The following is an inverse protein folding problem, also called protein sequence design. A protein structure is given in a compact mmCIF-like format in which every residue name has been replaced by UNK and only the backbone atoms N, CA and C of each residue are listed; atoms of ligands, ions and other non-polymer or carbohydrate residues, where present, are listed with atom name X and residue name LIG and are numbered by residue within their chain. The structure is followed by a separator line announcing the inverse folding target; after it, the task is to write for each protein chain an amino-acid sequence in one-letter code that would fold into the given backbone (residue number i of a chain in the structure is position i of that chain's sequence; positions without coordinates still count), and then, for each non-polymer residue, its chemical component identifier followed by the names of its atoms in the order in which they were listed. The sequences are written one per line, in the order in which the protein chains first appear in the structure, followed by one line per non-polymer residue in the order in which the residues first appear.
data_IF_999945035588
#
_entry.id   IF_999945035588
#
_cell.length_a   1.000
_cell.length_b   1.000
_cell.length_c   1.000
_cell.angle_alpha   90.00
_cell.angle_beta   90.00
_cell.angle_gamma   90.00
#
_symmetry.space_group_name_H-M   'P 1'
#
loop_
_entity.id
_entity.type
_entity.pdbx_description
1 polymer ?
#
# COMPACT_ATOMS: atom_id res chain seq x y z
N UNK A 1 -0.52 -30.41 -0.04
CA UNK A 1 -1.25 -29.35 0.68
C UNK A 1 -0.70 -27.85 0.79
N UNK A 2 0.67 -27.70 0.79
CA UNK A 2 1.36 -26.65 0.81
C UNK A 2 0.98 -25.65 -0.90
N UNK A 3 1.64 -26.47 -1.86
CA UNK A 3 1.76 -26.23 -3.31
C UNK A 3 0.31 -26.37 -3.74
N UNK A 4 -0.84 -26.48 -3.18
CA UNK A 4 -2.13 -26.35 -3.96
C UNK A 4 -2.81 -24.90 -3.39
N UNK A 5 -2.46 -25.04 -2.16
CA UNK A 5 -2.56 -23.03 -1.68
C UNK A 5 -2.09 -22.19 -2.00
N UNK A 6 -0.90 -22.40 -2.33
CA UNK A 6 0.11 -21.69 -3.29
C UNK A 6 -0.17 -21.17 -4.79
N UNK A 7 -0.61 -22.38 -5.40
CA UNK A 7 -1.50 -22.12 -6.72
C UNK A 7 -2.51 -21.39 -6.29
N UNK A 8 -4.17 -21.78 -5.43
CA UNK A 8 -5.16 -21.15 -5.74
C UNK A 8 -5.06 -19.69 -4.72
N UNK A 9 -4.14 -19.37 -4.12
CA UNK A 9 -3.18 -17.94 -3.59
C UNK A 9 -3.10 -17.41 -5.27
N UNK A 10 -2.18 -17.91 -6.03
CA UNK A 10 -1.71 -17.39 -7.25
C UNK A 10 -2.70 -16.95 -8.35
N UNK A 11 -3.58 -17.96 -7.99
CA UNK A 11 -5.49 -17.87 -9.13
C UNK A 11 -5.89 -16.54 -8.34
N UNK A 12 -6.22 -16.59 -7.34
CA UNK A 12 -7.02 -15.37 -6.60
C UNK A 12 -6.47 -14.50 -6.98
N UNK A 13 -5.00 -13.96 -6.82
CA UNK A 13 -4.27 -12.83 -7.49
C UNK A 13 -4.50 -12.02 -8.27
N UNK A 14 -4.38 -13.25 -9.40
CA UNK A 14 -4.23 -13.13 -11.07
C UNK A 14 -5.93 -12.40 -11.13
N UNK A 15 -6.77 -13.17 -10.67
CA UNK A 15 -8.56 -12.65 -10.48
C UNK A 15 -8.44 -11.60 -9.83
N UNK A 16 -7.90 -11.19 -8.64
CA UNK A 16 -8.16 -9.61 -8.05
C UNK A 16 -7.51 -8.94 -9.29
N UNK A 17 -6.26 -8.91 -9.87
CA UNK A 17 -5.81 -8.04 -10.77
C UNK A 17 -6.71 -7.73 -11.88
N UNK A 18 -7.41 -8.91 -12.62
CA UNK A 18 -7.77 -8.95 -13.76
C UNK A 18 -9.32 -8.04 -13.47
N UNK A 19 -9.85 -8.00 -11.95
CA UNK A 19 -11.14 -7.45 -11.68
C UNK A 19 -10.53 -6.20 -11.83
N UNK A 20 -9.35 -5.53 -10.80
CA UNK A 20 -9.01 -4.00 -10.91
C UNK A 20 -9.23 -3.48 -12.23
N UNK A 21 -8.25 -4.57 -13.41
CA UNK A 21 -8.17 -3.91 -14.68
C UNK A 21 -9.00 -3.86 -15.26
N UNK A 22 -10.02 -4.78 -15.12
CA UNK A 22 -11.67 -4.58 -15.94
C UNK A 22 -12.41 -3.01 -15.50
N UNK A 23 -12.27 -3.23 -13.71
CA UNK A 23 -13.04 -1.65 -13.25
C UNK A 23 -12.51 -0.60 -14.10
N UNK A 24 -11.03 -0.42 -13.85
CA UNK A 24 -10.21 0.53 -14.44
C UNK A 24 -10.47 0.95 -16.10
N UNK A 25 -11.04 -0.06 -17.16
CA UNK A 25 -11.17 -0.07 -18.56
C UNK A 25 -12.70 0.46 -18.25
N UNK A 26 -13.38 -0.21 -17.81
CA UNK A 26 -14.58 0.16 -17.47
C UNK A 26 -15.68 1.96 -17.21
N UNK A 27 -14.98 2.22 -16.28
CA UNK A 27 -14.60 3.22 -15.51
C UNK A 27 -14.34 4.74 -16.65
N UNK A 28 -13.39 4.51 -17.53
CA UNK A 28 -12.23 4.93 -18.12
C UNK A 28 -13.18 5.62 -19.53
N UNK A 29 -14.59 4.70 -19.80
CA UNK A 29 -15.27 5.23 -21.06
C UNK A 29 -16.49 6.14 -20.61
N UNK A 30 -16.65 6.21 -18.88
CA UNK A 30 -18.13 7.21 -18.83
C UNK A 30 -16.97 7.98 -17.34
N UNK A 31 -15.80 8.35 -17.06
CA UNK A 31 -15.42 9.14 -16.16
C UNK A 31 -14.85 10.39 -17.30
N UNK A 32 -14.79 11.44 -16.64
CA UNK A 32 -14.16 12.51 -18.09
C UNK A 32 -12.82 12.94 -16.96
N UNK A 33 -12.32 13.18 -18.29
CA UNK A 33 -10.36 12.79 -17.62
C UNK A 33 -10.25 13.34 -16.47
N UNK A 34 -11.25 14.90 -16.07
CA UNK A 34 -10.69 15.80 -14.90
C UNK A 34 -11.37 15.08 -13.51
N UNK A 35 -11.95 13.72 -13.81
CA UNK A 35 -12.07 13.18 -12.60
C UNK A 35 -11.55 12.02 -11.58
N UNK A 36 -10.64 11.56 -13.05
CA UNK A 36 -9.88 10.19 -12.72
C UNK A 36 -8.90 10.45 -11.48
N UNK A 37 -8.09 11.82 -11.07
CA UNK A 37 -6.96 12.17 -10.47
C UNK A 37 -7.79 11.94 -8.91
N UNK A 38 -9.06 12.65 -8.95
CA UNK A 38 -9.50 12.52 -7.67
C UNK A 38 -10.16 11.26 -7.28
N UNK A 39 -10.75 9.98 -7.98
CA UNK A 39 -11.05 8.93 -7.99
C UNK A 39 -9.98 7.89 -7.51
N UNK A 40 -8.88 8.69 -8.48
CA UNK A 40 -7.47 7.67 -7.45
C UNK A 40 -7.28 8.46 -6.40
N UNK A 41 -7.11 9.63 -6.29
CA UNK A 41 -6.80 9.92 -4.84
C UNK A 41 -8.07 9.30 -3.73
N UNK A 42 -8.89 9.47 -4.23
CA UNK A 42 -10.14 8.61 -3.01
C UNK A 42 -9.93 6.63 -2.89
N UNK A 43 -9.31 6.10 -4.01
CA UNK A 43 -9.03 4.83 -3.79
C UNK A 43 -7.46 4.40 -2.99
N UNK A 44 -6.52 5.49 -3.48
CA UNK A 44 -5.34 5.77 -2.92
C UNK A 44 -5.41 5.95 -1.32
N UNK A 45 -6.47 6.51 -0.83
CA UNK A 45 -7.07 7.21 0.28
C UNK A 45 -7.53 6.04 1.22
N UNK A 46 -8.91 5.49 0.61
CA UNK A 46 -9.39 3.99 0.78
C UNK A 46 -8.32 2.89 1.34
N UNK A 47 -7.72 2.48 0.43
CA UNK A 47 -6.71 1.26 0.42
C UNK A 47 -5.44 1.54 1.88
N UNK A 48 -5.17 2.91 1.82
CA UNK A 48 -4.22 3.27 3.23
C UNK A 48 -5.01 2.95 4.15
N UNK A 49 -6.55 3.76 4.19
CA UNK A 49 -7.20 3.18 5.81
C UNK A 49 -7.32 2.09 5.96
N UNK A 50 -7.87 0.93 4.65
CA UNK A 50 -7.53 -0.30 5.00
C UNK A 50 -6.89 -0.96 5.63
N UNK A 51 -5.51 -0.99 4.98
CA UNK A 51 -4.20 -1.17 5.37
C UNK A 51 -4.14 -0.79 6.96
N UNK A 52 -4.05 0.60 7.62
CA UNK A 52 -4.00 1.10 8.59
C UNK A 52 -4.42 0.44 9.65
N UNK A 53 -6.23 0.45 9.33
CA UNK A 53 -7.31 -0.85 10.19
C UNK A 53 -7.00 -2.40 10.42
N UNK A 54 -6.49 -2.77 9.46
CA UNK A 54 -6.00 -4.15 9.92
C UNK A 54 -4.86 -4.21 10.53
N UNK A 55 -3.72 -3.54 9.82
CA UNK A 55 -3.14 -3.20 10.87
C UNK A 55 -3.09 -3.03 12.50
N UNK A 56 -3.65 -2.16 12.65
CA UNK A 56 -4.20 -1.92 13.93
C UNK A 56 -4.44 -3.45 14.55
N UNK A 57 -5.99 -4.21 14.06
CA UNK A 57 -5.97 -5.37 13.86
C UNK A 57 -4.83 -6.29 14.69
N UNK A 58 -4.16 -6.75 13.84
CA UNK A 58 -2.87 -7.28 14.10
C UNK A 58 -2.26 -6.68 15.47
N UNK A 59 -2.02 -5.82 15.14
CA UNK A 59 -1.41 -5.26 16.95
C UNK A 59 -1.97 -5.22 17.76
N UNK A 60 -3.52 -4.90 17.71
CA UNK A 60 -3.88 -4.97 19.21
C UNK A 60 -4.85 -6.13 19.59
N UNK A 61 -5.57 -6.96 18.27
CA UNK A 61 -6.35 -8.13 19.09
C UNK A 61 -5.25 -9.34 18.81
N UNK A 62 -3.89 -9.53 17.92
CA UNK A 62 -3.34 -10.49 17.83
C UNK A 62 -1.68 -9.76 18.23
N UNK A 63 -1.68 -9.03 19.24
CA UNK A 63 -0.09 -8.99 19.77
C UNK A 63 0.78 -8.57 19.10
N UNK A 64 0.73 -8.40 17.40
CA UNK A 64 1.76 -8.54 16.48
C UNK A 64 1.81 -9.43 16.18
N UNK A 65 1.19 -11.24 15.93
CA UNK A 65 1.27 -12.20 16.00
C UNK A 65 2.30 -12.67 14.39
N UNK A 66 3.14 -13.02 14.36
CA UNK A 66 4.07 -12.88 13.18
C UNK A 66 3.83 -13.24 11.77
N UNK A 67 2.80 -14.47 12.18
CA UNK A 67 1.97 -15.20 10.61
C UNK A 67 0.70 -14.09 10.40
N UNK A 68 0.06 -13.34 11.35
CA UNK A 68 -0.80 -12.62 10.82
C UNK A 68 -0.31 -11.00 9.84
N UNK A 69 0.69 -10.65 10.58
CA UNK A 69 1.67 -9.57 9.88
C UNK A 69 1.97 -9.75 8.81
N UNK A 70 2.57 -10.96 8.57
CA UNK A 70 3.39 -11.68 7.21
C UNK A 70 1.93 -11.62 5.90
N UNK A 71 1.02 -12.17 6.46
CA UNK A 71 -0.31 -12.72 5.22
C UNK A 71 -1.01 -11.34 5.45
N UNK A 72 -0.88 -10.09 6.17
CA UNK A 72 -1.42 -8.67 5.46
C UNK A 72 -0.05 -7.91 4.78
N UNK A 73 0.73 -8.28 5.05
CA UNK A 73 1.91 -7.59 4.28
C UNK A 73 2.15 -7.85 2.97
N UNK A 74 1.52 -9.19 3.02
CA UNK A 74 1.76 -10.56 1.27
C UNK A 74 0.27 -9.62 0.70
N UNK A 75 -0.80 -9.93 1.59
CA UNK A 75 -2.50 -9.36 0.81
C UNK A 75 -2.43 -7.80 0.71
N UNK A 76 -1.59 -6.83 1.18
CA UNK A 76 -1.25 -5.34 1.03
C UNK A 76 -0.27 -5.29 0.16
N UNK A 77 0.37 -6.48 -0.96
CA UNK A 77 1.64 -5.94 -1.16
C UNK A 77 1.46 -4.59 -2.00
N UNK A 78 2.16 -3.49 -1.49
CA UNK A 78 1.43 -1.80 -1.77
C UNK A 78 1.96 -2.06 -2.94
N UNK A 79 3.11 -2.44 -3.71
CA UNK A 79 3.62 -2.67 -4.77
C UNK A 79 2.72 -3.40 -6.13
N UNK A 80 1.68 -3.95 -6.08
CA UNK A 80 0.66 -4.09 -6.97
C UNK A 80 -0.12 -2.89 -7.35
N UNK A 81 -0.81 -2.55 -5.82
CA UNK A 81 -2.14 -1.83 -6.00
C UNK A 81 -1.26 -0.44 -7.04
N UNK A 82 0.39 -0.23 -6.05
CA UNK A 82 1.15 0.67 -6.83
C UNK A 82 1.37 0.54 -8.89
N UNK A 83 1.03 -0.67 -9.28
CA UNK A 83 1.12 -0.53 -10.87
C UNK A 83 -0.32 0.09 -11.17
N UNK A 84 -1.58 0.25 -10.14
CA UNK A 84 -2.83 0.84 -10.87
C UNK A 84 -2.90 2.36 -10.68
N UNK A 85 -1.79 2.60 -10.10
CA UNK A 85 -1.39 4.40 -9.73
C UNK A 85 -0.62 4.69 -11.04
N UNK A 86 -1.24 5.56 -11.96
CA UNK A 86 -0.27 5.92 -12.97
C UNK A 86 0.76 7.37 -12.41
N UNK A 87 -0.32 7.89 -11.51
CA UNK A 87 0.60 9.13 -10.94
C UNK A 87 1.41 8.79 -9.73
N UNK A 88 2.39 8.81 -10.10
CA UNK A 88 3.76 8.26 -9.20
C UNK A 88 3.52 9.28 -8.24
N UNK A 89 3.48 10.81 -8.43
CA UNK A 89 3.74 11.76 -7.58
C UNK A 89 2.93 12.58 -6.99
N UNK A 90 1.46 11.57 -7.09
CA UNK A 90 0.29 11.87 -6.51
C UNK A 90 0.38 11.00 -5.16
N UNK A 91 1.22 9.34 -5.52
CA UNK A 91 1.00 8.89 -4.35
C UNK A 91 2.01 9.25 -3.59
N UNK A 92 3.24 9.70 -4.13
CA UNK A 92 4.40 10.36 -3.03
C UNK A 92 4.03 11.15 -2.47
N UNK A 93 3.35 12.19 -2.47
CA UNK A 93 2.31 13.16 -1.91
C UNK A 93 1.71 12.64 -0.40
N UNK A 94 0.69 11.44 -1.02
CA UNK A 94 0.18 11.10 0.22
C UNK A 94 0.67 10.29 1.05
N UNK A 95 1.76 9.38 0.18
CA UNK A 95 2.40 8.37 1.60
C UNK A 95 2.90 9.08 2.44
N UNK A 96 3.72 10.64 1.99
CA UNK A 96 4.98 11.34 2.63
C UNK A 96 3.78 11.57 3.51
N UNK A 97 2.45 12.70 3.57
CA UNK A 97 1.36 13.05 4.21
C UNK A 97 0.96 12.45 5.63
N UNK A 98 0.70 10.99 5.19
CA UNK A 98 0.49 10.00 6.29
C UNK A 98 1.37 9.48 7.18
N UNK A 99 2.97 9.05 6.19
CA UNK A 99 4.19 8.89 6.87
C UNK A 99 4.45 10.16 8.26
N UNK A 100 4.14 10.90 7.72
CA UNK A 100 4.62 12.15 8.43
C UNK A 100 3.66 12.03 9.86
N UNK A 101 2.32 11.92 9.88
CA UNK A 101 1.35 12.11 10.67
C UNK A 101 1.45 10.47 11.60
N UNK A 102 2.14 9.51 11.27
CA UNK A 102 2.40 8.57 11.96
C UNK A 102 4.03 8.71 12.94
N UNK A 103 5.02 9.00 12.04
CA UNK A 103 5.82 9.66 12.88
C UNK A 103 5.75 10.45 14.32
N UNK A 104 4.67 11.79 13.89
CA UNK A 104 4.50 12.55 15.15
C UNK A 104 3.89 12.57 16.38
N UNK A 105 2.62 11.49 15.55
CA UNK A 105 1.72 10.91 16.66
C UNK A 105 1.30 10.02 17.40
N UNK A 106 2.26 8.75 16.45
CA UNK A 106 2.11 7.08 16.73
C UNK A 106 3.43 6.44 17.40
N UNK A 107 4.21 7.22 17.65
CA UNK A 107 5.83 7.05 17.65
C UNK A 107 6.73 6.03 17.90
N UNK A 108 5.54 4.68 18.62
CA UNK A 108 6.45 3.84 19.61
C UNK A 108 6.40 2.39 19.29
N UNK A 109 5.78 1.59 17.70
CA UNK A 109 5.34 0.80 17.36
C UNK A 109 6.11 0.24 16.13
N UNK A 110 6.67 0.99 15.34
CA UNK A 110 6.79 0.50 13.85
C UNK A 110 8.16 1.20 13.03
N UNK A 111 9.44 1.47 13.04
CA UNK A 111 10.13 1.94 12.82
C UNK A 111 11.08 0.95 11.50
N UNK A 112 10.78 -0.81 11.94
CA UNK A 112 11.39 -1.27 11.37
C UNK A 112 10.30 -1.99 10.56
N UNK A 113 9.11 -1.40 10.34
CA UNK A 113 8.12 -1.70 9.54
C UNK A 113 8.15 -0.59 8.30
N UNK A 114 8.37 0.84 8.77
CA UNK A 114 8.06 2.07 7.94
C UNK A 114 9.63 1.42 7.10
N UNK A 115 11.03 1.56 7.73
CA UNK A 115 11.86 0.99 7.05
C UNK A 115 11.94 -0.29 5.52
N UNK A 116 11.11 -1.00 6.34
CA UNK A 116 11.03 -2.34 5.52
C UNK A 116 9.79 -1.84 4.08
N UNK A 117 8.83 -0.77 4.50
CA UNK A 117 7.65 -0.26 3.44
C UNK A 117 8.71 0.96 2.36
N UNK A 118 9.81 1.25 3.03
CA UNK A 118 10.31 2.22 2.30
C UNK A 118 11.27 1.47 1.32
N UNK A 119 12.38 0.36 1.85
CA UNK A 119 12.90 -0.36 0.94
C UNK A 119 12.37 -0.98 -0.47
N UNK A 120 11.16 -1.66 -0.08
CA UNK A 120 10.19 -2.18 -0.86
C UNK A 120 9.60 -0.93 -2.27
N UNK A 121 9.57 0.67 -1.71
CA UNK A 121 9.30 1.53 -2.34
C UNK A 121 10.77 1.89 -3.71
N UNK A 122 11.69 2.01 -2.53
CA UNK A 122 12.88 1.85 -3.31
C UNK A 122 13.04 1.39 -4.82
N UNK A 123 12.81 0.09 -4.04
CA UNK A 123 13.09 -1.36 -5.51
C UNK A 123 11.95 -1.09 -6.51
N UNK A 124 11.27 -0.78 -6.47
CA UNK A 124 10.24 0.06 -7.26
C UNK A 124 10.25 0.99 -8.17
N UNK A 125 10.74 2.15 -7.29
CA UNK A 125 10.73 3.56 -8.04
C UNK A 125 11.72 4.49 -7.88
N UNK A 126 13.08 3.43 -7.36
CA UNK A 126 14.22 4.30 -7.23
C UNK A 126 14.46 5.08 -5.89
N UNK A 127 15.72 5.18 -6.07
CA UNK A 127 16.13 5.86 -4.63
C UNK A 127 15.58 7.34 -4.41
N UNK A 128 15.29 8.46 -5.37
CA UNK A 128 14.94 9.43 -5.62
C UNK A 128 13.67 10.11 -5.08
N UNK A 129 12.55 8.53 -5.93
CA UNK A 129 11.51 8.70 -5.17
C UNK A 129 11.25 8.67 -3.59
N UNK A 130 12.27 7.49 -2.77
CA UNK A 130 11.80 7.68 -1.55
C UNK A 130 12.69 8.71 -0.87
N UNK A 131 13.59 9.42 -0.79
CA UNK A 131 14.71 10.23 -0.50
C UNK A 131 14.46 10.86 0.47
N UNK A 132 13.18 11.74 0.39
CA UNK A 132 12.53 12.70 1.49
C UNK A 132 11.94 11.86 2.79
N UNK A 133 11.16 10.52 2.24
CA UNK A 133 10.84 9.60 3.40
C UNK A 133 11.68 9.01 3.91
N UNK A 134 13.00 8.35 3.38
CA UNK A 134 13.72 8.08 4.00
C UNK A 134 14.64 8.98 5.11
N UNK A 135 14.55 10.20 4.79
CA UNK A 135 14.77 11.41 5.44
C UNK A 135 14.38 12.16 6.63
N UNK A 136 12.66 11.59 6.55
CA UNK A 136 11.56 11.79 8.01
C UNK A 136 11.74 10.64 8.84
N UNK A 137 12.03 9.07 8.34
CA UNK A 137 12.38 7.87 9.33
C UNK A 137 13.45 7.92 10.21
N UNK A 138 14.70 8.68 9.29
CA UNK A 138 15.68 8.35 9.51
C UNK A 138 15.94 9.84 11.28
N UNK A 139 15.14 11.02 11.09
CA UNK A 139 15.53 12.31 11.75
C UNK A 139 14.29 12.33 12.74
N UNK A 140 13.32 11.65 13.07
CA UNK A 140 12.47 11.94 13.89
C UNK A 140 12.67 10.20 14.88
#
# INVERSE_FOLDING_TARGET
MLRELEKRWVNHKIMAEECLKREKDRVAHYLHSSSEPKLLEVFVQKVIELHDKYLAYVNDCFQNHTLFYKALKEAFEVVELLAYISDKDLFAEFYRKKLARRLLFDKSANDDHERCILTKLKQQYGGQFTSKMEGMVNHF
#
